data_IF_177663798548
#
_entry.id   IF_177663798548
#
_cell.length_a   1.000
_cell.length_b   1.000
_cell.length_c   1.000
_cell.angle_alpha   90.00
_cell.angle_beta   90.00
_cell.angle_gamma   90.00
#
_symmetry.space_group_name_H-M   'P 1'
#
loop_
_entity.id
_entity.type
_entity.pdbx_description
1 polymer ?
#
# COMPACT_ATOMS: atom_id res chain seq x y z
N UNK A 1 24.84 27.57 55.41
CA UNK A 1 24.74 25.97 55.04
C UNK A 1 24.42 26.34 53.78
N UNK A 2 24.65 25.20 52.78
CA UNK A 2 24.12 24.98 51.39
C UNK A 2 22.86 24.31 51.48
N UNK A 3 21.82 24.61 50.92
CA UNK A 3 21.19 23.50 50.38
C UNK A 3 21.00 23.51 48.93
N UNK A 4 21.17 22.60 48.03
CA UNK A 4 21.60 22.31 46.71
C UNK A 4 20.65 21.11 46.95
N UNK A 5 19.35 21.80 45.71
CA UNK A 5 18.01 21.07 45.87
C UNK A 5 18.44 20.40 44.15
N UNK A 6 18.83 19.19 44.25
CA UNK A 6 18.99 18.68 42.83
C UNK A 6 17.38 18.19 42.39
N UNK A 7 17.03 18.58 41.07
CA UNK A 7 15.95 18.45 40.57
C UNK A 7 16.05 17.36 39.53
N UNK A 8 15.79 15.66 39.94
CA UNK A 8 16.15 14.72 39.03
C UNK A 8 14.36 15.26 38.37
N UNK A 9 15.16 15.37 36.76
CA UNK A 9 14.49 15.45 35.58
C UNK A 9 14.22 13.78 35.63
N UNK A 10 12.73 13.68 35.52
CA UNK A 10 12.42 12.25 35.09
C UNK A 10 12.33 12.46 33.54
N UNK A 11 12.69 12.23 32.61
CA UNK A 11 12.66 11.98 31.14
C UNK A 11 11.84 10.83 30.78
N UNK A 12 10.49 10.92 30.42
CA UNK A 12 10.09 9.75 30.46
C UNK A 12 10.62 8.79 29.30
N UNK A 13 10.87 7.55 29.29
CA UNK A 13 11.13 6.76 28.41
C UNK A 13 9.54 6.44 27.52
N UNK A 14 9.50 7.26 26.23
CA UNK A 14 8.56 6.95 25.60
C UNK A 14 9.22 5.30 24.74
N UNK A 15 8.88 4.28 25.45
CA UNK A 15 9.14 3.23 24.43
C UNK A 15 8.59 2.88 23.38
N UNK A 16 9.08 2.90 22.06
CA UNK A 16 8.48 3.07 20.85
C UNK A 16 8.21 1.48 21.09
N UNK A 17 6.87 1.04 20.82
CA UNK A 17 6.26 -0.32 20.69
C UNK A 17 6.95 -0.34 19.37
N UNK A 18 7.20 -1.92 19.38
CA UNK A 18 8.11 -2.28 17.74
C UNK A 18 6.68 -2.17 17.20
N UNK A 19 7.11 -2.34 15.81
CA UNK A 19 5.60 -2.60 14.93
C UNK A 19 5.86 -4.10 14.75
N UNK A 20 4.69 -4.65 14.62
CA UNK A 20 4.41 -6.51 14.26
C UNK A 20 5.43 -6.68 12.85
N UNK A 21 5.90 -8.03 12.64
CA UNK A 21 6.86 -8.39 11.92
C UNK A 21 5.92 -8.36 10.45
N UNK A 22 6.33 -8.32 9.32
CA UNK A 22 5.60 -8.65 8.06
C UNK A 22 6.30 -10.12 7.62
N UNK A 23 6.79 -10.89 8.32
CA UNK A 23 6.83 -12.28 8.07
C UNK A 23 5.66 -13.34 8.13
N UNK A 24 5.57 -13.58 6.86
CA UNK A 24 4.27 -14.20 6.42
C UNK A 24 3.17 -13.37 5.98
N UNK A 25 3.58 -12.52 5.45
CA UNK A 25 3.02 -11.96 4.35
C UNK A 25 2.81 -12.27 2.92
N UNK A 26 1.58 -12.16 2.50
CA UNK A 26 1.18 -13.37 1.53
C UNK A 26 0.64 -12.28 0.40
N UNK A 27 0.96 -12.38 -0.91
CA UNK A 27 0.45 -12.22 -2.18
C UNK A 27 -0.71 -13.35 -2.33
N UNK A 28 -2.39 -12.10 -2.50
CA UNK A 28 -2.92 -12.72 -2.60
C UNK A 28 -4.07 -12.24 -3.91
N UNK A 29 -4.15 -13.07 -4.28
CA UNK A 29 -5.47 -12.39 -5.99
C UNK A 29 -6.46 -12.18 -5.73
N UNK A 30 -7.02 -10.65 -6.12
CA UNK A 30 -8.29 -10.57 -6.08
C UNK A 30 -9.18 -10.96 -6.97
N UNK A 31 -10.27 -11.04 -6.78
CA UNK A 31 -11.55 -11.39 -8.12
C UNK A 31 -12.21 -10.44 -8.29
N UNK A 32 -12.76 -10.07 -9.47
CA UNK A 32 -13.82 -9.19 -9.96
C UNK A 32 -15.02 -9.23 -9.33
N UNK A 33 -15.78 -8.33 -8.98
CA UNK A 33 -16.86 -8.79 -8.65
C UNK A 33 -17.75 -7.08 -9.18
N UNK A 34 -19.18 -7.28 -9.28
CA UNK A 34 -20.02 -6.20 -9.69
C UNK A 34 -19.58 -5.12 -8.64
N UNK A 35 -19.15 -3.74 -9.53
CA UNK A 35 -19.28 -2.59 -8.62
C UNK A 35 -20.31 -2.35 -7.13
N UNK A 36 -19.87 -1.41 -6.13
CA UNK A 36 -21.04 -1.17 -5.02
C UNK A 36 -21.54 -0.34 -6.00
N UNK A 37 -22.96 0.11 -5.25
CA UNK A 37 -24.24 1.07 -5.78
C UNK A 37 -23.28 2.38 -5.40
N UNK A 38 -22.43 2.89 -6.44
CA UNK A 38 -21.70 3.81 -5.76
C UNK A 38 -21.35 4.38 -7.20
N UNK A 39 -21.75 5.95 -7.13
CA UNK A 39 -21.80 6.89 -8.59
C UNK A 39 -20.17 6.97 -8.97
N UNK A 40 -19.57 7.02 -8.14
CA UNK A 40 -17.83 7.98 -8.05
C UNK A 40 -17.55 6.54 -8.33
N UNK A 41 -17.34 4.95 -8.70
CA UNK A 41 -17.17 3.63 -8.89
C UNK A 41 -15.99 3.99 -9.99
N UNK A 42 -15.03 3.60 -10.23
CA UNK A 42 -14.73 3.73 -11.49
C UNK A 42 -14.09 1.59 -11.93
N UNK A 43 -15.00 1.36 -12.11
CA UNK A 43 -15.20 0.44 -12.89
C UNK A 43 -15.57 -1.09 -11.55
N UNK A 44 -14.88 -2.57 -12.15
CA UNK A 44 -15.64 -3.04 -10.55
C UNK A 44 -14.96 -3.08 -9.50
N UNK A 45 -15.45 -3.95 -8.43
CA UNK A 45 -14.92 -4.40 -6.81
C UNK A 45 -13.65 -5.74 -7.27
N UNK A 46 -13.35 -5.22 -6.52
CA UNK A 46 -11.79 -6.55 -6.51
C UNK A 46 -11.89 -6.85 -5.02
N UNK A 47 -12.40 -8.64 -5.33
CA UNK A 47 -12.22 -9.12 -3.47
C UNK A 47 -11.15 -10.17 -3.32
N UNK A 48 -11.24 -10.53 -2.34
CA UNK A 48 -10.59 -11.29 -1.80
C UNK A 48 -10.98 -12.97 -1.98
N UNK A 49 -10.30 -13.74 -1.74
CA UNK A 49 -11.79 -15.34 -1.88
C UNK A 49 -13.01 -15.19 -0.72
N UNK A 50 -11.98 -14.57 0.99
CA UNK A 50 -13.17 -14.57 1.81
C UNK A 50 -13.52 -13.59 1.62
N UNK A 51 -13.60 -12.85 1.13
CA UNK A 51 -14.31 -10.88 1.01
C UNK A 51 -13.92 -10.78 2.35
N UNK A 52 -12.69 -10.77 2.83
CA UNK A 52 -12.37 -10.38 4.02
C UNK A 52 -11.73 -8.52 3.47
N UNK A 53 -11.70 -8.30 2.42
CA UNK A 53 -10.82 -7.14 1.96
C UNK A 53 -11.66 -7.06 0.84
N UNK A 54 -12.00 -6.19 0.13
CA UNK A 54 -12.40 -5.60 -0.88
C UNK A 54 -11.81 -4.33 -1.57
N UNK A 55 -11.30 -4.02 -2.90
CA UNK A 55 -10.79 -3.04 -3.25
C UNK A 55 -11.63 -2.20 -4.49
N UNK A 56 -11.72 -1.16 -4.28
CA UNK A 56 -12.54 -0.39 -5.69
C UNK A 56 -11.95 1.03 -5.95
N UNK A 57 -11.20 1.26 -7.36
CA UNK A 57 -11.23 2.28 -7.61
C UNK A 57 -12.19 3.63 -7.98
N UNK A 58 -12.20 4.70 -7.19
CA UNK A 58 -13.01 5.60 -7.41
C UNK A 58 -12.51 6.81 -7.91
N UNK A 59 -13.10 7.22 -8.98
CA UNK A 59 -12.71 8.58 -9.56
C UNK A 59 -12.34 9.78 -8.72
N UNK A 60 -11.44 10.64 -9.26
CA UNK A 60 -11.06 11.89 -8.97
C UNK A 60 -12.42 12.82 -9.60
N UNK A 61 -12.59 13.81 -8.59
CA UNK A 61 -13.66 14.88 -9.34
C UNK A 61 -12.78 16.02 -9.43
N UNK A 62 -12.23 16.14 -10.61
CA UNK A 62 -10.96 17.44 -11.08
C UNK A 62 -9.75 17.09 -10.25
N UNK A 63 -9.75 16.60 -9.28
CA UNK A 63 -8.32 16.37 -8.32
C UNK A 63 -7.17 15.51 -8.90
N UNK A 64 -6.34 15.61 -8.83
CA UNK A 64 -5.01 15.11 -9.16
C UNK A 64 -5.00 13.96 -8.44
N UNK A 65 -5.72 13.50 -7.39
CA UNK A 65 -5.59 12.46 -6.28
C UNK A 65 -7.06 11.30 -6.91
N UNK A 66 -7.06 10.47 -7.25
CA UNK A 66 -7.81 9.31 -6.82
C UNK A 66 -8.05 8.68 -5.87
N UNK A 67 -9.20 8.04 -5.16
CA UNK A 67 -9.11 7.04 -3.86
C UNK A 67 -8.53 5.56 -4.49
N UNK A 68 -8.24 4.81 -3.94
CA UNK A 68 -8.36 3.50 -3.73
C UNK A 68 -9.51 3.32 -2.41
N UNK A 69 -10.55 2.91 -2.36
CA UNK A 69 -11.44 2.79 -1.49
C UNK A 69 -11.07 0.96 -1.28
N UNK A 70 -10.72 1.14 0.19
CA UNK A 70 -10.92 -0.31 0.99
C UNK A 70 -11.42 -0.65 1.43
N UNK A 71 -12.09 -1.83 1.77
CA UNK A 71 -13.26 -2.55 2.75
C UNK A 71 -12.82 -3.27 3.31
N UNK A 72 -12.59 -3.22 4.73
CA UNK A 72 -12.50 -4.01 5.93
C UNK A 72 -13.67 -5.19 6.37
N UNK A 73 -13.92 -6.17 6.24
CA UNK A 73 -15.37 -6.82 6.70
C UNK A 73 -14.32 -7.39 8.09
N UNK A 74 -14.93 -7.42 9.02
CA UNK A 74 -14.25 -7.96 10.10
C UNK A 74 -15.27 -9.01 10.67
N UNK A 75 -14.63 -10.28 11.09
CA UNK A 75 -15.76 -11.81 11.51
C UNK A 75 -16.45 -10.95 12.78
N UNK A 76 -18.11 -11.00 12.19
CA UNK A 76 -18.71 -10.84 13.32
C UNK A 76 -19.80 -9.06 13.12
N UNK A 77 -18.54 -8.65 12.41
CA UNK A 77 -19.15 -6.98 11.92
C UNK A 77 -20.71 -7.14 10.74
N UNK A 78 -21.55 -5.98 10.96
CA UNK A 78 -22.54 -6.31 10.37
C UNK A 78 -22.44 -5.19 8.82
N UNK A 79 -21.39 -4.48 8.96
CA UNK A 79 -21.45 -3.50 7.53
C UNK A 79 -19.63 -3.47 7.44
N UNK A 80 -19.20 -3.53 6.28
CA UNK A 80 -17.56 -3.29 6.07
C UNK A 80 -17.31 -1.73 6.57
N UNK A 81 -15.76 -1.73 6.96
CA UNK A 81 -15.23 -0.81 6.96
C UNK A 81 -14.37 0.00 5.95
N UNK A 82 -14.84 0.96 5.70
CA UNK A 82 -14.12 1.88 4.15
C UNK A 82 -12.97 2.29 4.79
N UNK A 83 -12.01 2.21 3.75
CA UNK A 83 -10.40 2.95 4.21
C UNK A 83 -10.11 4.23 2.86
N UNK A 84 -9.75 5.04 2.65
CA UNK A 84 -9.40 5.87 1.16
C UNK A 84 -7.73 6.13 1.37
N UNK A 85 -7.13 5.24 0.50
CA UNK A 85 -6.16 5.07 -0.31
C UNK A 85 -5.42 6.26 -0.85
N UNK A 86 -5.26 7.00 -0.71
CA UNK A 86 -4.98 8.34 -2.25
C UNK A 86 -4.01 7.92 -2.97
N UNK A 87 -4.48 7.78 -4.28
CA UNK A 87 -3.56 7.82 -5.46
C UNK A 87 -3.44 9.37 -6.54
N UNK A 88 -2.11 9.18 -6.43
CA UNK A 88 -1.90 10.52 -7.18
C UNK A 88 -2.37 9.83 -9.11
N UNK A 89 -2.95 11.04 -9.21
CA UNK A 89 -3.47 10.37 -10.89
C UNK A 89 -3.48 11.62 -11.54
N UNK A 90 -2.49 11.99 -12.54
CA UNK A 90 -2.49 12.33 -13.64
C UNK A 90 -3.53 13.08 -14.30
N UNK A 91 -3.98 14.13 -14.99
CA UNK A 91 -5.35 14.38 -15.52
C UNK A 91 -5.48 13.89 -16.79
N UNK A 92 -6.55 13.47 -16.98
CA UNK A 92 -6.44 12.37 -18.15
C UNK A 92 -6.31 11.36 -18.23
N UNK A 93 -5.17 10.47 -17.00
CA UNK A 93 -5.03 9.09 -16.83
C UNK A 93 -6.34 8.25 -16.44
N UNK A 94 -6.24 7.11 -16.78
CA UNK A 94 -7.21 6.38 -15.65
C UNK A 94 -6.44 5.61 -15.05
N UNK A 95 -7.53 5.06 -14.03
CA UNK A 95 -6.69 4.14 -12.47
C UNK A 95 -7.61 3.04 -12.54
N UNK A 96 -6.96 1.93 -12.54
CA UNK A 96 -7.40 0.56 -12.58
C UNK A 96 -6.86 -0.21 -11.34
N UNK A 97 -7.54 -1.33 -10.23
CA UNK A 97 -7.54 -1.76 -9.10
C UNK A 97 -6.20 -2.85 -9.60
N UNK A 98 -5.03 -2.97 -9.02
CA UNK A 98 -4.19 -4.13 -9.38
C UNK A 98 -4.74 -5.19 -8.72
N UNK A 99 -4.79 -6.55 -9.90
CA UNK A 99 -5.92 -7.72 -9.13
C UNK A 99 -5.13 -8.25 -7.98
N UNK A 100 -4.03 -7.81 -7.64
CA UNK A 100 -3.84 -8.37 -6.37
C UNK A 100 -3.91 -7.41 -4.44
N UNK A 101 -3.63 -8.33 -3.83
CA UNK A 101 -3.25 -7.78 -2.53
C UNK A 101 -2.37 -8.50 -1.80
N UNK A 102 -2.11 -7.42 -0.78
CA UNK A 102 -0.98 -7.91 0.05
C UNK A 102 -0.86 -8.19 1.57
N UNK A 103 -1.54 -9.37 1.92
CA UNK A 103 -1.59 -9.14 3.64
C UNK A 103 -0.73 -9.81 4.55
N UNK A 104 -0.42 -8.46 5.53
CA UNK A 104 0.60 -8.90 6.23
C UNK A 104 0.26 -9.89 7.22
N UNK A 105 0.77 -10.18 8.13
CA UNK A 105 0.27 -11.45 9.65
C UNK A 105 -0.38 -10.38 10.18
N UNK A 106 -1.31 -10.98 10.92
CA UNK A 106 -2.46 -10.39 11.81
C UNK A 106 -1.35 -10.23 13.30
N UNK A 107 -2.30 -9.33 13.29
CA UNK A 107 -1.67 -8.90 15.25
C UNK A 107 -2.57 -7.89 16.00
N UNK A 108 -2.05 -7.93 16.97
CA UNK A 108 -3.31 -7.38 18.13
C UNK A 108 -2.93 -5.63 18.17
N UNK A 109 -4.19 -5.17 18.31
CA UNK A 109 -4.41 -3.81 18.33
C UNK A 109 -5.65 -3.64 19.73
N UNK A 110 -5.43 -3.07 20.72
CA UNK A 110 -6.50 -2.57 21.75
C UNK A 110 -6.92 -3.96 22.27
N UNK A 111 -6.54 -5.08 22.00
CA UNK A 111 -6.84 -6.53 22.32
C UNK A 111 -7.85 -7.26 21.14
N UNK A 112 -8.30 -6.20 20.16
CA UNK A 112 -8.50 -7.16 19.11
C UNK A 112 -7.26 -7.46 18.05
N UNK A 113 -7.46 -8.44 16.95
CA UNK A 113 -6.72 -9.19 15.65
C UNK A 113 -7.60 -8.25 14.76
N UNK A 114 -6.37 -8.16 14.24
CA UNK A 114 -6.31 -6.72 13.11
C UNK A 114 -5.42 -7.23 11.96
N UNK A 115 -5.33 -6.50 10.65
CA UNK A 115 -4.44 -7.12 9.89
C UNK A 115 -4.38 -5.87 8.85
N UNK A 116 -2.73 -5.50 8.60
CA UNK A 116 -2.30 -4.09 7.78
C UNK A 116 -2.36 -5.50 6.18
N UNK A 117 -2.70 -4.40 5.37
CA UNK A 117 -2.73 -4.70 3.78
C UNK A 117 -2.00 -3.87 2.77
N UNK A 118 -1.11 -4.30 1.67
CA UNK A 118 -0.45 -3.53 0.86
C UNK A 118 -1.88 -3.45 -0.03
N UNK A 119 -2.09 -2.37 -1.00
CA UNK A 119 -2.95 -2.64 -1.96
C UNK A 119 -2.72 -1.55 -3.08
N UNK A 120 -3.12 -1.77 -4.50
CA UNK A 120 -2.03 -1.14 -5.41
C UNK A 120 -3.26 -0.77 -6.56
N UNK A 121 -2.93 0.09 -7.60
CA UNK A 121 -3.23 0.44 -8.85
C UNK A 121 -2.72 0.90 -9.78
N UNK A 122 -2.82 0.35 -11.20
CA UNK A 122 -2.19 1.02 -12.12
C UNK A 122 -2.98 2.15 -12.58
N UNK A 123 -1.78 3.17 -12.55
CA UNK A 123 -2.33 4.78 -13.55
C UNK A 123 -1.66 4.42 -14.94
N UNK A 124 -2.69 4.93 -15.99
CA UNK A 124 -2.37 4.42 -17.42
C UNK A 124 -3.11 5.91 -18.10
N UNK A 125 -2.25 6.52 -18.70
CA UNK A 125 -2.33 7.61 -19.41
C UNK A 125 -1.99 7.21 -20.89
N UNK A 126 -2.76 7.92 -22.27
CA UNK A 126 -2.92 7.71 -23.26
C UNK A 126 -1.65 7.78 -23.68
N UNK A 127 -0.59 7.03 -24.87
CA UNK A 127 0.16 7.33 -25.19
C UNK A 127 1.93 7.48 -24.15
N UNK A 128 1.82 7.09 -22.80
CA UNK A 128 2.69 7.16 -21.92
C UNK A 128 2.61 5.77 -21.55
N UNK A 129 3.37 5.50 -20.62
CA UNK A 129 3.99 4.19 -19.47
C UNK A 129 3.14 4.26 -18.49
N UNK A 130 2.97 2.95 -18.07
CA UNK A 130 1.69 3.22 -16.75
C UNK A 130 2.93 2.77 -15.88
N UNK A 131 1.77 2.77 -14.89
CA UNK A 131 2.95 2.89 -13.26
C UNK A 131 1.92 2.15 -12.07
N UNK A 132 2.77 1.18 -11.20
CA UNK A 132 2.03 0.61 -10.49
C UNK A 132 2.06 1.70 -8.79
N UNK A 133 1.02 1.77 -8.60
CA UNK A 133 1.40 2.62 -7.27
C UNK A 133 0.60 1.81 -6.00
N UNK A 134 1.74 1.45 -5.33
CA UNK A 134 1.75 0.33 -3.92
C UNK A 134 1.45 1.60 -3.08
N UNK A 135 0.52 1.39 -2.29
CA UNK A 135 -0.04 1.94 -0.86
C UNK A 135 -0.86 1.21 0.58
N UNK A 136 -0.71 1.77 1.59
CA UNK A 136 -0.80 0.47 2.86
C UNK A 136 -2.31 1.13 3.40
N UNK A 137 -2.87 0.22 4.14
CA UNK A 137 -3.86 -0.04 5.19
C UNK A 137 -3.03 -0.14 6.49
N UNK A 138 -3.28 0.45 7.82
CA UNK A 138 -2.05 -0.08 8.89
C UNK A 138 -3.04 0.14 10.17
N UNK A 139 -2.96 -0.65 11.02
CA UNK A 139 -3.76 -0.37 11.92
C UNK A 139 -2.87 0.07 13.43
N UNK A 140 -3.45 1.53 14.04
CA UNK A 140 -2.61 1.97 15.30
C UNK A 140 -3.58 1.14 16.35
N UNK A 141 -3.69 2.22 17.74
CA UNK A 141 -3.89 2.01 19.10
C UNK A 141 -5.07 2.64 18.70
N UNK A 142 -5.16 3.76 18.25
CA UNK A 142 -6.40 4.38 18.57
C UNK A 142 -7.08 4.55 16.43
N UNK A 143 -6.22 4.83 15.89
CA UNK A 143 -6.54 5.02 14.94
C UNK A 143 -6.40 3.98 13.16
N UNK A 144 -7.02 3.95 12.44
CA UNK A 144 -6.70 3.61 10.76
C UNK A 144 -5.46 4.64 10.38
N UNK A 145 -4.11 3.94 9.95
CA UNK A 145 -3.28 5.07 9.21
C UNK A 145 -3.88 4.36 7.76
N UNK A 146 -3.72 5.46 6.71
CA UNK A 146 -3.63 4.93 5.07
C UNK A 146 -2.18 5.93 4.60
N UNK A 147 -1.67 4.81 3.83
CA UNK A 147 -0.48 5.91 3.10
C UNK A 147 -0.57 5.30 1.88
N UNK A 148 -0.41 6.55 0.94
CA UNK A 148 -0.35 6.56 -0.62
C UNK A 148 0.96 6.17 -1.01
N UNK A 149 1.21 5.80 -2.38
CA UNK A 149 2.62 6.16 -3.08
C UNK A 149 3.61 5.69 -2.20
N UNK A 150 3.58 4.36 -1.63
CA UNK A 150 4.45 3.93 -1.06
C UNK A 150 5.70 3.29 -1.55
N UNK A 151 5.45 2.47 -2.64
CA UNK A 151 5.97 2.14 -4.08
C UNK A 151 5.19 3.16 -5.46
N UNK A 152 6.28 3.12 -6.30
CA UNK A 152 5.65 3.33 -7.26
C UNK A 152 6.69 2.94 -8.26
N UNK A 153 6.43 2.06 -9.38
CA UNK A 153 6.79 1.43 -10.21
C UNK A 153 6.64 1.66 -11.50
N UNK A 154 6.98 1.18 -12.75
CA UNK A 154 6.61 0.90 -14.22
C UNK A 154 5.95 0.19 -14.37
N UNK A 155 4.74 0.19 -15.09
CA UNK A 155 4.37 -1.26 -15.12
C UNK A 155 3.74 -1.32 -16.78
N UNK A 156 4.06 -2.60 -16.88
CA UNK A 156 3.26 -2.66 -18.30
C UNK A 156 2.70 -4.55 -18.37
N UNK A 157 2.54 -5.17 -19.56
CA UNK A 157 2.36 -7.05 -19.82
C UNK A 157 3.42 -7.45 -19.48
N UNK A 158 3.09 -8.77 -18.28
CA UNK A 158 4.24 -9.38 -17.89
C UNK A 158 4.99 -8.73 -17.15
N UNK A 159 4.98 -7.57 -16.45
CA UNK A 159 5.46 -7.28 -14.97
C UNK A 159 5.19 -7.92 -14.05
N UNK A 160 5.78 -8.10 -13.05
CA UNK A 160 5.22 -8.65 -11.83
C UNK A 160 5.49 -7.77 -10.35
N UNK A 161 5.03 -8.07 -9.49
CA UNK A 161 5.21 -7.39 -8.01
C UNK A 161 5.32 -8.76 -6.82
N UNK A 162 6.03 -9.42 -6.65
CA UNK A 162 6.24 -10.44 -5.58
C UNK A 162 6.58 -10.08 -4.49
N UNK A 163 6.34 -11.08 -3.40
CA UNK A 163 6.25 -11.06 -1.64
C UNK A 163 7.67 -11.41 -1.27
N UNK A 164 8.34 -11.05 -0.78
CA UNK A 164 9.62 -11.56 -0.34
C UNK A 164 9.82 -11.48 1.32
N UNK A 165 10.01 -12.64 1.85
CA UNK A 165 10.42 -12.47 3.53
C UNK A 165 10.68 -11.11 3.42
N UNK A 166 10.44 -10.70 5.09
CA UNK A 166 11.13 -9.69 5.81
C UNK A 166 10.76 -9.57 7.17
N UNK A 167 11.92 -9.49 8.03
CA UNK A 167 11.61 -9.46 9.76
C UNK A 167 11.42 -7.65 9.99
N UNK A 168 11.30 -6.90 8.92
CA UNK A 168 10.77 -5.76 8.97
C UNK A 168 9.40 -5.53 9.47
N UNK A 169 8.74 -3.98 9.23
CA UNK A 169 7.28 -3.92 9.64
C UNK A 169 6.60 -4.08 8.31
N UNK A 170 7.55 -4.43 7.29
CA UNK A 170 6.78 -3.91 5.97
C UNK A 170 8.06 -5.36 5.22
N UNK A 171 6.63 -5.84 4.08
CA UNK A 171 7.35 -7.25 3.29
C UNK A 171 8.55 -6.43 2.28
N UNK A 172 9.54 -7.39 1.90
CA UNK A 172 10.21 -6.74 1.13
C UNK A 172 9.58 -6.64 -0.58
N UNK A 173 9.55 -6.51 -1.66
CA UNK A 173 8.85 -6.59 -2.53
C UNK A 173 9.86 -6.98 -3.59
N UNK A 174 10.17 -7.90 -4.52
CA UNK A 174 10.79 -7.85 -5.62
C UNK A 174 9.67 -7.28 -7.17
N UNK A 175 10.57 -6.59 -7.35
CA UNK A 175 9.53 -6.13 -8.67
C UNK A 175 10.28 -6.67 -10.19
N UNK A 176 9.48 -6.89 -10.48
CA UNK A 176 10.20 -7.43 -12.15
C UNK A 176 9.05 -6.72 -13.68
N UNK A 177 10.90 -6.12 -14.10
CA UNK A 177 10.16 -5.64 -15.21
C UNK A 177 9.76 -6.47 -16.86
N UNK A 178 8.81 -6.77 -16.75
CA UNK A 178 7.99 -7.49 -18.29
C UNK A 178 9.48 -7.82 -19.14
N UNK A 179 9.25 -9.29 -20.03
CA UNK A 179 10.19 -9.25 -20.65
C UNK A 179 10.52 -8.47 -21.78
N UNK A 180 9.37 -7.29 -22.27
CA UNK A 180 9.88 -6.40 -23.24
C UNK A 180 9.77 -4.89 -22.68
N UNK A 181 10.15 -5.35 -21.60
CA UNK A 181 10.80 -3.76 -21.04
C UNK A 181 11.63 -2.93 -21.70
N UNK A 182 11.28 -1.65 -22.23
CA UNK A 182 12.18 -0.85 -22.88
C UNK A 182 13.34 -1.02 -22.11
N UNK A 183 13.36 -0.83 -20.55
CA UNK A 183 14.31 -0.29 -19.67
C UNK A 183 13.97 -1.76 -18.13
N UNK A 184 14.73 -2.57 -18.63
CA UNK A 184 15.01 -3.73 -17.70
C UNK A 184 15.09 -3.08 -16.07
N UNK A 185 14.22 -3.26 -15.33
CA UNK A 185 14.17 -2.54 -14.10
C UNK A 185 14.08 -3.62 -12.65
N UNK A 186 14.61 -5.04 -12.65
CA UNK A 186 14.19 -5.83 -11.93
C UNK A 186 15.07 -5.55 -10.31
N UNK A 187 13.87 -5.02 -9.49
CA UNK A 187 14.67 -4.66 -7.96
C UNK A 187 13.97 -5.19 -7.14
N UNK A 188 14.57 -5.49 -5.75
CA UNK A 188 14.72 -6.16 -4.31
C UNK A 188 13.91 -4.37 -3.71
N UNK A 189 12.72 -4.43 -3.24
CA UNK A 189 12.48 -3.27 -2.45
C UNK A 189 12.65 -3.00 -0.87
N UNK A 190 13.03 -2.31 -0.22
CA UNK A 190 12.73 -2.54 1.05
C UNK A 190 12.27 -1.14 2.19
N UNK A 191 11.24 -1.84 2.93
CA UNK A 191 10.97 -0.32 3.69
C UNK A 191 11.93 0.01 4.49
N UNK A 192 12.16 1.51 4.37
CA UNK A 192 12.56 2.31 5.16
C UNK A 192 12.51 3.45 5.42
N UNK A 193 11.58 4.00 6.87
CA UNK A 193 11.16 5.10 7.17
C UNK A 193 9.47 5.20 6.59
N UNK A 194 9.24 4.35 6.64
CA UNK A 194 7.86 3.87 5.97
C UNK A 194 7.28 4.37 4.13
N UNK A 195 8.84 4.08 3.70
CA UNK A 195 8.67 4.33 2.36
C UNK A 195 9.67 3.09 1.75
N UNK A 196 9.28 2.96 0.27
CA UNK A 196 10.10 1.84 -0.30
C UNK A 196 11.13 2.01 -0.76
N UNK A 197 12.29 1.62 -0.59
CA UNK A 197 14.05 2.02 -1.01
C UNK A 197 14.45 0.46 -2.36
N UNK A 198 14.87 0.76 -3.35
CA UNK A 198 15.56 -0.04 -3.81
C UNK A 198 16.79 -0.70 -3.21
N UNK A 199 16.60 -2.14 -3.52
CA UNK A 199 18.35 -2.46 -2.95
C UNK A 199 19.39 -2.16 -3.81
N UNK A 200 19.46 -1.88 -4.85
CA UNK A 200 20.40 -1.29 -5.84
C UNK A 200 19.64 0.20 -6.26
N UNK A 201 20.41 1.24 -6.68
CA UNK A 201 19.55 2.15 -7.73
C UNK A 201 19.10 1.51 -9.27
N UNK A 202 18.02 1.97 -9.16
CA UNK A 202 17.12 1.99 -10.43
C UNK A 202 17.97 2.02 -11.50
N UNK A 203 18.22 1.75 -13.10
CA UNK A 203 18.63 2.11 -14.06
C UNK A 203 17.64 3.65 -14.14
N UNK A 204 18.57 5.12 -14.98
CA UNK A 204 18.42 5.85 -15.39
C UNK A 204 17.25 5.97 -16.51
N UNK A 205 16.74 4.86 -16.96
CA UNK A 205 15.56 4.96 -17.84
C UNK A 205 14.45 4.67 -17.42
N UNK A 206 14.07 3.99 -16.17
CA UNK A 206 13.47 3.65 -15.05
C UNK A 206 12.75 4.77 -14.52
N UNK A 207 13.82 6.18 -14.44
CA UNK A 207 13.47 7.39 -13.72
C UNK A 207 13.45 8.44 -14.87
N UNK A 208 13.89 7.85 -16.00
CA UNK A 208 13.74 9.10 -17.16
C UNK A 208 12.20 9.37 -17.81
N UNK A 209 11.16 8.35 -17.22
CA UNK A 209 9.76 8.29 -18.24
C UNK A 209 8.67 9.45 -17.69
N UNK A 210 9.58 10.60 -15.97
CA UNK A 210 8.42 11.06 -15.47
C UNK A 210 7.88 9.96 -14.33
N UNK A 211 8.52 9.64 -13.26
CA UNK A 211 8.31 8.83 -12.30
C UNK A 211 6.88 10.24 -11.98
N UNK A 212 5.38 10.25 -11.52
CA UNK A 212 4.87 11.19 -11.16
C UNK A 212 5.12 11.99 -10.53
#
# INVERSE_FOLDING_TARGET
MRALSVALLLTPLFAAAAAPSAAGSQLEKLSPMPAADDAAADGPRHCTQDRAWCVQALRADESALATLMVEETMAGAREPLNRAVAVRVPQGARLAVWPNIIRLPAHRVEGGEVQDVLVAAVVQQQGKPAWLHVGQVRHLADDVQTDGDLLVVPWQPGSSLDVHPSTDALPQLKYVSGERAACPADRVFRSVGGRYVPDRPLPACATAGGQP
#
